data_IF_335461663253
#
_entry.id   IF_335461663253
#
_cell.length_a   1.000
_cell.length_b   1.000
_cell.length_c   1.000
_cell.angle_alpha   90.00
_cell.angle_beta   90.00
_cell.angle_gamma   90.00
#
_symmetry.space_group_name_H-M   'P 1'
#
loop_
_entity.id
_entity.type
_entity.pdbx_description
1 polymer ?
#
# COMPACT_ATOMS: atom_id res chain seq x y z
N UNK A 1 -68.86 -19.48 15.13
CA UNK A 1 -68.45 -19.91 13.84
C UNK A 1 -66.89 -20.49 14.35
N UNK A 2 -66.85 -21.16 13.73
CA UNK A 2 -65.43 -21.71 14.22
C UNK A 2 -64.44 -21.03 13.27
N UNK A 3 -63.19 -20.31 14.35
CA UNK A 3 -62.24 -20.03 13.86
C UNK A 3 -61.34 -20.76 13.26
N UNK A 4 -61.06 -21.00 11.41
CA UNK A 4 -60.32 -21.38 10.46
C UNK A 4 -58.75 -20.88 11.10
N UNK A 5 -58.01 -21.31 11.90
CA UNK A 5 -56.98 -21.15 11.73
C UNK A 5 -55.84 -21.26 10.15
N UNK A 6 -55.92 -20.24 9.47
CA UNK A 6 -55.68 -19.82 8.17
C UNK A 6 -54.12 -20.60 8.13
N UNK A 7 -53.09 -21.14 9.13
CA UNK A 7 -52.29 -21.70 9.06
C UNK A 7 -52.11 -22.65 10.06
N UNK A 8 -51.66 -23.85 10.07
CA UNK A 8 -50.97 -24.88 10.98
C UNK A 8 -49.78 -24.29 11.81
N UNK A 9 -50.13 -24.77 12.94
CA UNK A 9 -48.93 -23.83 14.43
C UNK A 9 -47.51 -25.09 13.51
N UNK A 10 -47.58 -25.99 13.21
CA UNK A 10 -46.20 -26.61 12.65
C UNK A 10 -45.53 -25.72 11.46
N UNK A 11 -46.71 -24.55 10.51
CA UNK A 11 -46.24 -24.03 9.30
C UNK A 11 -45.63 -22.78 9.95
N UNK A 12 -46.24 -22.27 10.65
CA UNK A 12 -45.72 -20.97 11.61
C UNK A 12 -44.50 -21.12 12.25
N UNK A 13 -44.08 -22.05 12.96
CA UNK A 13 -43.04 -22.40 13.66
C UNK A 13 -41.63 -22.66 12.67
N UNK A 14 -42.10 -23.57 11.50
CA UNK A 14 -41.34 -24.22 10.64
C UNK A 14 -40.46 -22.45 10.11
N UNK A 15 -41.53 -21.61 9.19
CA UNK A 15 -41.39 -20.13 9.06
C UNK A 15 -40.15 -19.27 9.94
N UNK A 16 -40.61 -19.42 11.01
CA UNK A 16 -40.29 -18.64 11.93
C UNK A 16 -38.65 -19.11 11.61
N UNK A 17 -38.51 -20.56 12.00
CA UNK A 17 -37.03 -21.11 12.12
C UNK A 17 -36.34 -20.95 11.10
N UNK A 18 -37.00 -21.20 9.80
CA UNK A 18 -36.18 -20.75 8.37
C UNK A 18 -35.66 -18.98 8.40
N UNK A 19 -36.79 -18.33 9.17
CA UNK A 19 -36.43 -17.03 8.84
C UNK A 19 -34.83 -17.06 10.18
N UNK A 20 -35.00 -17.19 11.32
CA UNK A 20 -33.53 -16.99 11.96
C UNK A 20 -32.60 -17.98 11.54
N UNK A 21 -32.73 -19.01 11.09
CA UNK A 21 -31.92 -19.86 9.89
C UNK A 21 -31.10 -18.72 8.79
N UNK A 22 -32.06 -17.94 8.16
CA UNK A 22 -31.27 -17.09 7.60
C UNK A 22 -30.36 -15.96 7.56
N UNK A 23 -31.32 -15.52 9.33
CA UNK A 23 -30.39 -14.43 9.29
C UNK A 23 -29.58 -14.53 9.78
N UNK A 24 -29.20 -16.13 10.47
CA UNK A 24 -28.02 -16.46 11.49
C UNK A 24 -26.68 -16.29 10.26
N UNK A 25 -27.38 -17.42 9.28
CA UNK A 25 -26.59 -17.34 7.96
C UNK A 25 -26.13 -15.54 7.08
N UNK A 26 -27.07 -14.70 7.14
CA UNK A 26 -26.77 -13.62 6.80
C UNK A 26 -25.63 -12.93 8.25
N UNK A 27 -25.57 -13.02 9.19
CA UNK A 27 -24.57 -12.60 10.04
C UNK A 27 -23.39 -13.11 10.14
N UNK A 28 -23.39 -14.65 9.67
CA UNK A 28 -22.52 -15.72 9.51
C UNK A 28 -21.35 -14.96 8.27
N UNK A 29 -22.38 -14.92 7.12
CA UNK A 29 -21.91 -14.15 5.45
C UNK A 29 -21.36 -12.79 5.86
N UNK A 30 -21.98 -11.75 6.52
CA UNK A 30 -21.38 -10.61 7.01
C UNK A 30 -20.31 -10.39 7.33
N UNK A 31 -20.24 -11.66 8.98
CA UNK A 31 -18.39 -11.78 9.50
C UNK A 31 -17.51 -12.08 8.99
N UNK A 32 -18.21 -13.21 7.50
CA UNK A 32 -16.63 -13.24 6.76
C UNK A 32 -16.33 -12.57 5.71
N UNK A 33 -17.39 -11.61 5.33
CA UNK A 33 -17.16 -10.58 4.42
C UNK A 33 -16.08 -10.09 5.24
N UNK A 34 -14.99 -9.99 4.43
CA UNK A 34 -13.60 -9.19 5.71
C UNK A 34 -13.83 -7.77 5.80
N UNK A 35 -13.25 -7.15 6.44
CA UNK A 35 -12.92 -5.98 6.60
C UNK A 35 -13.51 -5.22 6.26
N UNK A 36 -14.69 -4.32 7.66
CA UNK A 36 -15.43 -2.98 6.94
C UNK A 36 -15.30 -2.15 6.15
N UNK A 37 -15.95 -2.30 5.38
CA UNK A 37 -15.97 -1.15 3.86
C UNK A 37 -15.45 -0.13 4.51
N UNK A 38 -14.77 0.58 4.45
CA UNK A 38 -14.12 1.33 4.60
C UNK A 38 -14.29 1.85 3.14
N UNK A 39 -15.53 3.41 4.09
CA UNK A 39 -15.69 4.65 2.74
C UNK A 39 -14.75 5.54 2.38
N UNK A 40 -13.22 5.05 1.93
CA UNK A 40 -12.38 5.88 1.35
C UNK A 40 -12.47 5.69 -0.26
N UNK A 41 -11.84 6.63 -0.99
CA UNK A 41 -11.75 6.51 -2.37
C UNK A 41 -10.68 5.58 -2.58
N UNK A 42 -12.19 4.26 -3.23
CA UNK A 42 -10.99 3.23 -4.11
C UNK A 42 -10.12 3.35 -4.99
N UNK A 43 -10.41 4.05 -5.51
CA UNK A 43 -9.21 4.69 -6.88
C UNK A 43 -7.73 5.22 -6.14
N UNK A 44 -7.53 5.71 -4.63
CA UNK A 44 -6.26 6.16 -4.55
C UNK A 44 -5.41 4.85 -4.88
N UNK A 45 -3.99 5.39 -4.60
CA UNK A 45 -2.84 4.29 -4.24
C UNK A 45 -2.88 3.87 -2.50
N UNK A 46 -3.52 2.93 -2.12
CA UNK A 46 -3.51 2.09 -1.04
C UNK A 46 -3.82 1.05 -1.21
N UNK A 47 -3.20 0.01 -0.49
CA UNK A 47 -3.53 -1.33 -0.10
C UNK A 47 -5.06 -2.19 0.44
N UNK A 48 -5.66 -1.34 0.27
CA UNK A 48 -7.32 -1.51 0.10
C UNK A 48 -7.52 -1.70 -1.56
N UNK A 49 -7.01 -0.59 -1.94
CA UNK A 49 -7.35 -0.05 -3.61
C UNK A 49 -7.24 -1.70 -4.11
N UNK A 50 -7.90 -2.17 -5.25
CA UNK A 50 -8.05 -2.32 -6.62
C UNK A 50 -7.86 -2.27 -7.96
N UNK A 51 -7.62 -0.99 -7.94
CA UNK A 51 -7.97 -0.06 -8.73
C UNK A 51 -6.26 -0.26 -9.41
N UNK A 52 -6.15 -0.16 -10.59
CA UNK A 52 -4.71 -0.32 -11.71
C UNK A 52 -3.54 0.42 -10.94
N UNK A 53 -3.78 1.75 -9.94
CA UNK A 53 -2.99 2.55 -9.18
C UNK A 53 -2.63 2.13 -7.76
N UNK A 54 -3.56 1.20 -7.23
CA UNK A 54 -3.28 0.98 -5.36
C UNK A 54 -2.45 -0.45 -5.31
N UNK A 55 -2.15 -0.99 -4.35
CA UNK A 55 -1.73 -1.43 -4.07
C UNK A 55 -2.07 -3.30 -3.42
N UNK A 56 -3.51 -3.36 -3.22
CA UNK A 56 -4.28 -4.58 -3.37
C UNK A 56 -3.60 -5.82 -3.26
N UNK A 57 -3.15 -5.40 -4.68
CA UNK A 57 -2.43 -6.96 -5.54
C UNK A 57 -1.18 -7.67 -4.91
N UNK A 58 -0.59 -6.50 -4.61
CA UNK A 58 1.00 -6.72 -4.14
C UNK A 58 0.34 -6.93 -2.39
N UNK A 59 0.09 -5.98 -2.08
CA UNK A 59 -0.52 -6.67 -0.19
C UNK A 59 -1.50 -8.39 -0.40
N UNK A 60 -1.94 -8.76 -1.25
CA UNK A 60 -2.36 -9.69 -1.18
C UNK A 60 -1.52 -11.28 -1.75
N UNK A 61 -0.48 -10.97 -2.60
CA UNK A 61 0.57 -11.73 -2.84
C UNK A 61 1.59 -11.67 -1.86
N UNK A 62 1.82 -10.81 -0.60
CA UNK A 62 2.37 -11.20 0.47
C UNK A 62 1.88 -11.91 1.66
N UNK A 63 0.74 -11.69 1.84
CA UNK A 63 -0.52 -12.70 2.63
C UNK A 63 -0.35 -13.73 2.06
N UNK A 64 -0.80 -14.33 0.99
CA UNK A 64 -0.75 -15.72 0.46
C UNK A 64 0.64 -16.44 0.18
N UNK A 65 1.64 -15.74 0.54
CA UNK A 65 3.09 -16.16 0.93
C UNK A 65 3.21 -16.42 2.04
N UNK A 66 2.62 -16.38 2.63
CA UNK A 66 2.78 -16.48 4.48
C UNK A 66 3.48 -15.09 5.27
N UNK A 67 3.89 -14.13 4.25
CA UNK A 67 3.98 -12.71 5.19
C UNK A 67 3.01 -12.40 6.57
N UNK A 68 3.22 -12.10 7.63
CA UNK A 68 2.62 -11.21 8.53
C UNK A 68 2.24 -10.05 8.22
N UNK A 69 1.56 -9.71 7.06
CA UNK A 69 1.16 -8.42 7.08
C UNK A 69 -0.18 -7.59 7.37
N UNK A 70 -0.23 -6.85 7.88
CA UNK A 70 -1.48 -6.04 7.70
C UNK A 70 -1.57 -4.12 6.84
N UNK A 71 -3.09 -4.08 6.71
CA UNK A 71 -3.20 -2.68 6.47
C UNK A 71 -3.80 -1.90 7.87
N UNK A 72 -3.14 -1.02 8.23
CA UNK A 72 -3.76 0.12 9.27
C UNK A 72 -4.05 1.78 8.87
N UNK A 73 -5.20 1.65 9.26
CA UNK A 73 -5.64 2.99 9.34
C UNK A 73 -5.77 4.21 10.76
N UNK A 74 -5.59 4.00 11.63
CA UNK A 74 -5.09 4.07 13.17
C UNK A 74 -4.14 3.35 14.15
N UNK A 75 -3.60 4.26 14.82
CA UNK A 75 -2.33 3.68 15.88
C UNK A 75 -1.26 2.71 14.93
N UNK A 76 -0.96 3.33 13.81
CA UNK A 76 0.17 2.83 13.19
C UNK A 76 1.19 2.42 13.49
N UNK A 77 1.75 3.38 14.28
CA UNK A 77 2.98 3.47 15.26
C UNK A 77 3.16 1.89 16.28
N UNK A 78 2.11 1.64 16.74
CA UNK A 78 1.67 0.36 17.97
C UNK A 78 1.49 -0.58 16.88
N UNK A 79 0.75 -0.27 15.89
CA UNK A 79 0.71 -1.81 14.99
C UNK A 79 2.14 -2.39 14.37
N UNK A 80 3.41 -1.14 14.33
CA UNK A 80 4.68 -1.77 13.71
C UNK A 80 5.14 -2.63 14.69
N UNK A 81 5.15 -2.05 15.97
CA UNK A 81 5.87 -2.04 16.89
C UNK A 81 7.28 -1.97 16.37
N UNK A 82 8.48 -2.55 17.83
CA UNK A 82 9.76 -1.84 17.37
C UNK A 82 10.84 -2.39 16.27
N UNK A 83 10.38 -3.89 16.03
CA UNK A 83 10.60 -4.48 15.02
C UNK A 83 10.20 -4.47 13.43
N UNK A 84 9.21 -4.09 13.05
CA UNK A 84 8.19 -4.03 12.28
C UNK A 84 8.55 -3.45 10.91
N UNK A 85 8.20 -3.83 9.78
CA UNK A 85 8.41 -2.93 8.55
C UNK A 85 7.32 -1.97 8.18
N UNK A 86 7.40 -0.54 8.21
CA UNK A 86 5.76 0.30 7.68
C UNK A 86 6.48 0.64 6.16
N UNK A 87 5.48 0.01 5.67
CA UNK A 87 5.13 1.06 3.91
C UNK A 87 4.03 1.95 4.19
N UNK A 88 4.77 2.90 3.70
CA UNK A 88 3.96 4.32 3.03
C UNK A 88 3.59 4.62 2.04
N UNK A 89 2.47 4.18 1.02
CA UNK A 89 2.28 4.78 -0.35
C UNK A 89 1.98 5.52 -0.17
N UNK A 90 2.50 6.50 -1.25
CA UNK A 90 2.01 7.51 -1.92
C UNK A 90 1.26 8.83 -1.17
N UNK A 91 1.73 8.98 0.28
CA UNK A 91 1.13 9.88 1.12
C UNK A 91 0.68 11.45 0.63
N UNK A 92 -0.20 11.26 0.81
CA UNK A 92 -1.24 13.14 0.39
C UNK A 92 -0.59 13.98 1.48
N UNK A 93 0.26 14.57 1.09
CA UNK A 93 0.51 15.85 1.79
C UNK A 93 -0.24 16.57 2.40
N UNK A 94 -1.38 17.03 1.83
CA UNK A 94 -2.33 17.90 2.72
C UNK A 94 -2.69 17.06 3.97
N UNK A 95 -3.01 16.08 3.65
CA UNK A 95 -3.14 15.08 5.32
C UNK A 95 -2.10 15.07 5.99
N UNK A 96 -1.05 14.70 5.51
CA UNK A 96 0.15 14.85 6.13
C UNK A 96 0.71 16.10 7.20
N UNK A 97 -0.37 17.20 6.95
CA UNK A 97 0.65 18.35 7.80
C UNK A 97 2.28 18.25 8.15
N UNK A 98 2.69 19.73 8.53
CA UNK A 98 3.72 19.82 9.10
C UNK A 98 4.57 19.34 10.35
N UNK A 99 3.17 18.59 10.94
CA UNK A 99 3.99 17.88 12.21
C UNK A 99 4.27 16.43 12.04
N UNK A 100 3.73 16.04 10.76
CA UNK A 100 3.92 14.23 10.65
C UNK A 100 5.13 13.70 9.87
N UNK A 101 6.04 14.82 9.98
CA UNK A 101 7.53 14.29 9.09
C UNK A 101 8.24 13.48 10.13
N UNK A 102 7.51 13.83 11.72
CA UNK A 102 8.10 13.29 12.68
C UNK A 102 7.20 12.27 13.17
N UNK A 103 6.27 11.75 12.44
CA UNK A 103 5.44 10.32 13.29
C UNK A 103 6.18 8.92 13.24
N UNK A 104 7.22 8.81 12.34
CA UNK A 104 8.32 7.39 12.06
C UNK A 104 9.42 7.38 13.11
N UNK A 105 9.17 8.44 13.96
CA UNK A 105 10.63 8.39 14.58
C UNK A 105 10.90 6.75 15.01
N UNK A 106 9.59 6.50 15.65
CA UNK A 106 9.68 5.19 16.64
C UNK A 106 10.04 3.58 15.76
N UNK A 107 9.85 3.60 14.28
CA UNK A 107 9.80 3.35 13.37
C UNK A 107 11.53 2.86 12.48
N UNK A 108 12.17 1.23 12.94
CA UNK A 108 12.97 1.33 12.64
C UNK A 108 13.29 0.85 10.94
N UNK A 109 12.05 0.58 10.28
CA UNK A 109 12.34 -0.26 8.39
C UNK A 109 11.11 0.90 8.07
N UNK A 110 11.38 1.56 7.01
CA UNK A 110 10.49 2.34 6.97
C UNK A 110 10.30 1.88 4.96
N UNK A 111 9.83 1.73 3.86
CA UNK A 111 9.56 2.08 2.74
C UNK A 111 8.79 3.31 2.61
N UNK A 112 8.95 4.12 1.94
CA UNK A 112 8.14 4.88 1.46
C UNK A 112 8.36 5.12 0.10
N UNK A 113 7.02 5.59 -0.82
CA UNK A 113 7.09 5.47 -2.17
C UNK A 113 6.29 6.55 -2.34
N UNK A 114 6.94 7.44 -3.71
CA UNK A 114 6.34 8.24 -3.82
C UNK A 114 5.45 8.71 -5.22
N UNK A 115 4.68 9.46 -4.79
CA UNK A 115 3.27 9.45 -5.57
C UNK A 115 3.70 10.32 -6.91
N UNK A 116 2.90 9.38 -8.11
CA UNK A 116 3.58 9.36 -9.61
C UNK A 116 1.95 9.22 -10.38
N UNK A 117 0.40 8.92 -9.60
CA UNK A 117 -0.20 8.82 -10.58
C UNK A 117 -1.46 9.68 -9.62
N UNK A 118 -2.74 10.09 -10.16
CA UNK A 118 -4.29 10.19 -9.92
C UNK A 118 -4.96 9.49 -10.52
N UNK A 119 -5.60 8.54 -9.66
CA UNK A 119 -6.87 8.34 -10.55
C UNK A 119 -8.38 8.83 -10.74
N UNK A 120 -8.11 9.02 -11.95
CA UNK A 120 -9.83 9.74 -12.41
C UNK A 120 -11.04 8.85 -12.38
N UNK A 121 -11.70 9.05 -11.24
CA UNK A 121 -13.60 8.24 -10.82
C UNK A 121 -14.05 8.65 -12.08
N UNK A 122 -14.78 7.02 -12.50
CA UNK A 122 -15.62 7.08 -13.55
C UNK A 122 -16.43 7.25 -13.01
N UNK A 123 -17.58 8.12 -14.01
CA UNK A 123 -18.86 8.94 -13.43
C UNK A 123 -20.25 7.98 -13.38
N UNK A 124 -20.58 7.55 -12.24
CA UNK A 124 -21.86 6.55 -11.74
C UNK A 124 -20.72 5.43 -11.35
N UNK A 125 -19.80 5.35 -11.11
CA UNK A 125 -18.95 4.77 -10.21
C UNK A 125 -17.40 4.49 -9.90
N UNK A 126 -17.43 5.07 -8.70
CA UNK A 126 -16.36 6.28 -8.21
C UNK A 126 -15.41 4.81 -7.87
N UNK A 127 -15.24 3.59 -7.45
CA UNK A 127 -14.87 2.52 -7.57
C UNK A 127 -13.82 2.53 -8.63
N UNK A 128 -14.47 2.47 -9.75
CA UNK A 128 -13.39 2.21 -11.03
C UNK A 128 -13.00 3.51 -11.13
N UNK A 129 -11.63 3.26 -11.84
CA UNK A 129 -10.55 4.19 -12.52
C UNK A 129 -11.58 4.51 -13.99
N UNK A 130 -11.15 5.84 -14.98
CA UNK A 130 -12.05 6.23 -15.95
C UNK A 130 -10.29 6.32 -16.66
N UNK A 131 -9.94 7.04 -16.23
CA UNK A 131 -8.21 7.49 -16.22
C UNK A 131 -7.39 7.87 -15.38
N UNK A 132 -6.13 7.58 -16.02
CA UNK A 132 -4.85 7.75 -14.86
C UNK A 132 -3.96 9.42 -15.73
N UNK A 133 -3.84 10.11 -14.04
CA UNK A 133 -3.47 11.31 -14.66
C UNK A 133 -2.25 11.23 -14.09
N UNK A 134 -0.90 11.67 -14.94
CA UNK A 134 0.41 11.92 -13.57
C UNK A 134 0.25 13.39 -12.95
N UNK A 135 0.31 12.84 -11.77
CA UNK A 135 0.35 14.10 -10.91
C UNK A 135 1.60 14.81 -11.37
N UNK A 136 1.95 16.20 -10.92
CA UNK A 136 2.55 17.16 -11.24
C UNK A 136 3.97 16.70 -9.95
N UNK A 137 5.33 16.84 -10.60
CA UNK A 137 6.75 16.39 -9.83
C UNK A 137 6.91 16.80 -8.78
N UNK A 138 6.23 18.52 -8.09
CA UNK A 138 6.31 19.04 -7.33
C UNK A 138 6.03 18.05 -5.54
N UNK A 139 4.73 17.37 -6.12
CA UNK A 139 4.01 16.40 -5.17
C UNK A 139 5.20 15.08 -4.65
N UNK A 140 6.48 14.67 -5.76
CA UNK A 140 7.06 13.76 -4.77
C UNK A 140 8.42 14.53 -4.64
N UNK A 141 8.03 15.58 -5.23
CA UNK A 141 9.48 16.43 -4.45
C UNK A 141 9.36 17.21 -2.83
N UNK A 142 8.36 17.21 -2.67
CA UNK A 142 7.67 17.70 -1.50
C UNK A 142 7.58 16.80 -0.47
N UNK A 143 7.07 15.67 -1.08
CA UNK A 143 7.23 13.86 -0.28
C UNK A 143 8.88 13.80 0.28
N UNK A 144 9.72 13.75 -1.12
CA UNK A 144 11.00 13.72 -0.49
C UNK A 144 12.04 14.28 0.32
N UNK A 145 11.36 15.52 -0.10
CA UNK A 145 12.27 16.91 1.35
C UNK A 145 11.15 16.44 2.73
N UNK A 146 10.29 16.35 2.45
CA UNK A 146 9.57 15.79 3.94
C UNK A 146 10.68 14.39 4.65
N UNK A 147 11.14 13.83 3.86
CA UNK A 147 11.64 12.73 4.59
C UNK A 147 13.06 12.48 4.52
N UNK A 148 13.65 13.32 3.49
CA UNK A 148 15.18 12.93 2.92
C UNK A 148 15.84 14.57 2.92
N UNK A 149 15.19 15.57 3.47
CA UNK A 149 15.68 17.00 3.72
C UNK A 149 16.16 17.11 1.89
N UNK A 150 16.88 18.78 2.12
CA UNK A 150 17.31 19.18 1.11
C UNK A 150 18.54 18.58 0.57
N UNK A 151 18.44 18.96 -0.78
CA UNK A 151 19.88 17.98 -1.57
C UNK A 151 19.51 16.71 -2.62
N UNK A 152 18.09 16.85 -2.43
CA UNK A 152 17.45 15.84 -3.34
C UNK A 152 16.11 16.15 -3.93
N UNK A 153 16.16 15.47 -5.39
CA UNK A 153 15.40 16.13 -6.61
C UNK A 153 14.40 14.70 -7.11
N UNK A 154 13.49 14.74 -7.91
CA UNK A 154 12.68 13.86 -8.59
C UNK A 154 12.73 14.19 -9.94
N UNK A 155 12.56 13.52 -11.26
CA UNK A 155 12.20 13.86 -12.12
C UNK A 155 11.96 12.68 -12.72
N UNK A 156 11.69 12.41 -14.27
CA UNK A 156 11.04 11.45 -15.21
C UNK A 156 11.94 11.38 -16.67
N UNK A 157 12.42 10.38 -16.23
CA UNK A 157 12.69 10.00 -18.04
C UNK A 157 12.22 8.47 -18.53
N UNK A 158 12.94 8.09 -20.02
CA UNK A 158 12.06 6.49 -20.30
C UNK A 158 13.32 5.57 -19.70
N UNK A 159 12.17 4.60 -19.17
CA UNK A 159 12.76 3.19 -18.43
C UNK A 159 13.81 2.94 -18.75
N UNK A 160 14.94 2.72 -18.49
CA UNK A 160 16.48 2.62 -18.60
C UNK A 160 16.59 1.19 -19.06
N UNK A 161 16.88 0.69 -19.65
CA UNK A 161 17.83 -0.71 -20.23
C UNK A 161 18.31 -1.74 -19.56
N UNK A 162 18.69 -1.40 -18.36
CA UNK A 162 19.81 -1.76 -17.51
C UNK A 162 19.98 -0.87 -16.31
N UNK A 163 20.24 -1.75 -15.12
CA UNK A 163 20.08 -0.86 -13.54
C UNK A 163 21.78 -1.21 -13.34
N UNK A 164 22.30 -0.09 -13.43
CA UNK A 164 23.42 -0.10 -12.75
C UNK A 164 24.22 -0.16 -11.71
N UNK A 165 23.41 -0.14 -10.89
CA UNK A 165 23.44 -0.10 -9.19
C UNK A 165 22.03 -1.17 -8.93
N UNK A 166 22.21 -2.51 -8.66
CA UNK A 166 21.07 -3.65 -8.14
C UNK A 166 21.68 -4.31 -7.20
N UNK A 167 21.40 -3.10 -5.78
CA UNK A 167 21.75 -4.06 -4.42
C UNK A 167 20.64 -5.37 -4.00
N UNK A 168 19.50 -5.23 -4.87
CA UNK A 168 18.38 -5.91 -4.75
C UNK A 168 19.02 -7.99 -5.47
N UNK A 169 19.46 -7.82 -6.56
CA UNK A 169 19.68 -9.34 -7.15
C UNK A 169 18.69 -9.30 -8.08
N UNK A 170 17.37 -8.46 -7.96
CA UNK A 170 16.89 -8.95 -9.22
C UNK A 170 16.04 -7.56 -9.64
N UNK A 171 16.31 -7.34 -11.02
CA UNK A 171 16.14 -5.97 -11.58
C UNK A 171 14.65 -5.99 -11.91
N UNK A 172 13.92 -4.49 -11.69
CA UNK A 172 12.58 -4.35 -11.76
C UNK A 172 12.48 -4.23 -13.15
N UNK A 173 11.05 -4.29 -13.65
CA UNK A 173 10.81 -4.66 -15.25
C UNK A 173 9.37 -2.88 -15.59
N UNK A 174 9.90 -2.61 -16.78
CA UNK A 174 8.62 -1.63 -16.78
C UNK A 174 8.93 -1.08 -18.72
N UNK A 175 8.30 -0.43 -18.72
CA UNK A 175 8.41 0.62 -19.71
C UNK A 175 7.52 1.56 -19.57
N UNK A 176 7.98 2.79 -20.71
CA UNK A 176 7.81 4.05 -20.57
C UNK A 176 8.20 5.03 -19.79
N UNK A 177 7.80 5.74 -19.16
CA UNK A 177 8.68 6.78 -18.41
C UNK A 177 8.94 6.21 -16.45
N UNK A 178 9.66 6.17 -16.00
CA UNK A 178 10.26 5.87 -14.86
C UNK A 178 10.13 7.24 -13.94
N UNK A 179 9.88 7.19 -12.86
CA UNK A 179 10.61 8.23 -12.09
C UNK A 179 11.44 8.22 -11.13
N UNK A 180 12.76 8.49 -11.39
CA UNK A 180 13.57 8.36 -10.41
C UNK A 180 14.45 9.90 -9.26
N UNK A 181 15.03 9.05 -8.36
CA UNK A 181 15.19 10.32 -7.55
C UNK A 181 17.06 10.73 -7.70
N UNK A 182 17.59 11.73 -7.95
CA UNK A 182 18.72 12.63 -7.74
C UNK A 182 18.87 13.00 -6.44
N UNK A 183 20.21 12.52 -5.73
CA UNK A 183 19.90 12.99 -4.66
C UNK A 183 21.95 13.01 -4.17
N UNK A 184 22.05 13.95 -3.41
CA UNK A 184 23.97 13.71 -3.01
C UNK A 184 23.86 13.15 -1.69
N UNK A 185 22.90 12.96 -0.91
CA UNK A 185 22.61 12.73 0.44
C UNK A 185 22.63 11.17 0.77
N UNK A 186 21.45 10.27 -0.25
CA UNK A 186 20.94 9.48 0.06
C UNK A 186 21.98 7.93 -1.16
N UNK A 187 22.19 7.34 -0.65
CA UNK A 187 23.00 6.12 -0.94
C UNK A 187 21.98 5.06 -1.67
N UNK A 188 22.38 4.78 -3.47
CA UNK A 188 21.66 4.17 -4.45
C UNK A 188 21.45 2.37 -3.70
N UNK A 189 20.25 2.10 -4.01
CA UNK A 189 20.26 0.61 -3.86
C UNK A 189 20.05 0.01 -4.90
N UNK A 190 18.80 0.38 -5.82
CA UNK A 190 18.64 0.46 -7.22
C UNK A 190 18.72 1.88 -8.29
N UNK A 191 19.34 1.79 -9.14
CA UNK A 191 19.59 2.67 -9.88
C UNK A 191 20.25 2.87 -11.19
N UNK A 192 20.45 3.86 -12.17
CA UNK A 192 21.54 3.99 -13.32
C UNK A 192 22.01 4.85 -12.55
N UNK A 193 23.24 5.85 -13.72
CA UNK A 193 23.67 7.02 -13.79
C UNK A 193 22.98 7.87 -13.97
N UNK A 194 21.85 8.45 -13.95
CA UNK A 194 21.11 9.31 -13.82
C UNK A 194 20.19 9.47 -12.53
N UNK A 195 20.39 8.91 -11.99
CA UNK A 195 19.53 8.50 -10.47
C UNK A 195 18.92 7.06 -10.11
N UNK A 196 18.01 7.29 -9.15
CA UNK A 196 18.03 5.99 -8.74
C UNK A 196 15.94 5.55 -8.34
N UNK A 197 15.86 4.33 -8.48
CA UNK A 197 14.40 3.65 -8.31
C UNK A 197 13.94 3.74 -6.92
N UNK A 198 15.58 3.11 -6.38
CA UNK A 198 15.22 2.71 -4.80
C UNK A 198 16.47 3.48 -4.41
N UNK A 199 16.26 4.29 -3.31
CA UNK A 199 17.64 5.09 -2.87
C UNK A 199 17.17 4.54 -0.95
N UNK A 200 18.44 4.65 -0.20
CA UNK A 200 18.55 4.52 0.69
C UNK A 200 19.04 5.96 1.76
N UNK A 201 18.06 6.70 2.92
CA UNK A 201 18.10 7.34 3.62
C UNK A 201 19.12 7.18 4.38
N UNK A 202 20.66 8.18 4.65
CA UNK A 202 21.73 7.58 5.67
C UNK A 202 20.87 7.96 7.23
N UNK A 203 20.28 7.23 8.46
CA UNK A 203 20.28 7.71 8.89
C UNK A 203 21.00 6.52 10.77
N UNK A 204 22.23 5.68 10.27
CA UNK A 204 22.83 5.23 11.21
C UNK A 204 22.00 4.30 12.24
N UNK A 205 20.38 4.28 12.91
CA UNK A 205 19.88 4.13 13.49
C UNK A 205 18.52 3.35 12.95
N UNK A 206 17.91 3.44 11.77
CA UNK A 206 16.69 3.23 11.24
C UNK A 206 17.58 2.89 9.56
N UNK A 207 16.59 1.68 8.56
CA UNK A 207 16.88 1.99 7.65
C UNK A 207 15.47 2.47 6.85
N UNK A 208 15.79 3.41 5.92
CA UNK A 208 14.87 4.06 5.23
C UNK A 208 14.97 4.08 3.87
N UNK A 209 14.00 3.61 3.45
CA UNK A 209 14.32 3.20 1.58
C UNK A 209 12.87 4.28 1.13
N UNK A 210 12.91 5.10 -0.14
CA UNK A 210 12.69 5.41 -0.78
C UNK A 210 12.47 4.71 -2.00
N UNK A 211 11.13 4.14 -2.71
CA UNK A 211 10.85 3.71 -3.93
C UNK A 211 10.63 4.71 -4.83
N UNK A 212 10.96 5.13 -5.72
CA UNK A 212 11.08 6.48 -5.96
C UNK A 212 9.69 6.43 -7.23
N UNK A 213 9.58 5.39 -7.83
CA UNK A 213 8.61 5.04 -9.08
C UNK A 213 7.65 3.61 -8.49
N UNK A 214 6.00 4.24 -8.37
CA UNK A 214 5.18 3.54 -7.36
C UNK A 214 4.62 1.94 -8.70
N UNK A 215 5.05 2.19 -9.72
CA UNK A 215 4.81 1.14 -10.98
C UNK A 215 4.97 0.24 -10.60
N UNK A 216 6.23 -0.38 -9.51
CA UNK A 216 6.75 -1.46 -9.69
C UNK A 216 6.15 -2.40 -8.49
N UNK A 217 4.86 -1.79 -8.08
CA UNK A 217 4.44 -2.37 -6.51
C UNK A 217 3.02 -2.06 -7.19
N UNK A 218 2.68 -1.49 -7.88
CA UNK A 218 1.04 -1.13 -8.47
C UNK A 218 0.38 -2.59 -8.65
N UNK A 219 -0.94 -2.47 -8.69
CA UNK A 219 -1.51 -3.39 -9.07
C UNK A 219 -1.39 -3.82 -10.67
N UNK A 220 -1.33 -2.38 -11.68
CA UNK A 220 -0.63 -2.54 -12.81
C UNK A 220 0.84 -3.64 -13.16
N UNK A 221 1.21 -2.92 -12.41
CA UNK A 221 2.98 -3.49 -12.83
C UNK A 221 3.49 -4.39 -11.95
N UNK A 222 2.63 -4.39 -10.37
CA UNK A 222 3.51 -5.58 -10.37
C UNK A 222 3.63 -7.33 -10.79
N UNK A 223 2.49 -7.76 -11.61
CA UNK A 223 2.47 -8.44 -12.37
C UNK A 223 3.91 -8.74 -13.32
N UNK A 224 4.33 -7.56 -14.01
CA UNK A 224 5.03 -7.13 -15.54
C UNK A 224 6.77 -7.74 -14.94
N UNK A 225 6.60 -8.66 -15.64
CA UNK A 225 8.44 -9.13 -15.83
C UNK A 225 8.47 -10.01 -14.21
N UNK A 226 9.42 -9.06 -13.79
CA UNK A 226 10.07 -9.74 -12.67
C UNK A 226 9.64 -8.95 -11.38
N UNK A 227 8.66 -7.94 -11.38
CA UNK A 227 8.36 -6.61 -10.20
C UNK A 227 7.98 -7.51 -8.97
N UNK A 228 7.08 -8.77 -9.08
CA UNK A 228 7.18 -9.18 -7.84
C UNK A 228 8.14 -9.67 -7.17
N UNK A 229 9.06 -10.73 -7.89
CA UNK A 229 10.20 -11.26 -7.25
C UNK A 229 11.03 -9.59 -6.73
N UNK A 230 11.02 -8.86 -7.63
CA UNK A 230 11.87 -7.82 -7.31
C UNK A 230 11.30 -6.84 -6.12
N UNK A 231 10.11 -6.83 -5.98
CA UNK A 231 9.03 -6.77 -4.63
C UNK A 231 9.73 -7.48 -3.41
N UNK A 232 9.59 -8.34 -3.56
CA UNK A 232 9.53 -9.29 -2.49
C UNK A 232 11.36 -9.11 -1.91
N UNK A 233 12.07 -9.34 -2.73
CA UNK A 233 13.60 -8.85 -2.38
C UNK A 233 13.99 -7.92 -1.83
N UNK A 234 13.04 -6.97 -1.98
CA UNK A 234 13.08 -5.58 -1.51
C UNK A 234 12.77 -5.64 0.06
N UNK A 235 11.43 -6.15 0.08
CA UNK A 235 11.09 -6.08 1.37
C UNK A 235 11.74 -7.13 2.19
N UNK A 236 12.37 -8.26 1.69
CA UNK A 236 13.08 -8.89 2.81
C UNK A 236 14.30 -8.76 2.97
N UNK A 237 14.56 -7.91 2.33
CA UNK A 237 16.17 -6.96 2.23
C UNK A 237 16.10 -5.79 3.59
N UNK A 238 14.99 -5.18 3.41
CA UNK A 238 14.23 -4.19 4.63
C UNK A 238 14.21 -5.14 5.80
N UNK A 239 13.56 -6.10 5.43
CA UNK A 239 12.99 -6.79 7.01
C UNK A 239 14.26 -7.31 7.48
N UNK A 240 15.06 -8.46 7.12
CA UNK A 240 16.10 -8.71 7.35
C UNK A 240 17.47 -7.48 7.90
N UNK A 241 17.22 -6.66 8.59
CA UNK A 241 18.20 -5.80 9.06
C UNK A 241 18.57 -6.45 10.39
N UNK A 242 19.83 -6.55 10.59
CA UNK A 242 20.42 -6.82 12.26
C UNK A 242 19.61 -7.90 12.61
N UNK A 243 19.91 -8.91 11.95
CA UNK A 243 19.24 -10.08 12.08
C UNK A 243 18.00 -10.87 12.92
N UNK A 244 17.21 -9.71 12.80
CA UNK A 244 15.25 -10.19 12.87
C UNK A 244 14.73 -10.97 12.75
N UNK A 245 13.83 -11.44 13.40
CA UNK A 245 13.13 -12.58 13.05
C UNK A 245 12.14 -12.26 11.82
N UNK A 246 12.12 -13.62 10.98
CA UNK A 246 11.20 -13.61 9.68
C UNK A 246 9.77 -13.47 10.20
N UNK A 247 9.14 -13.68 11.63
CA UNK A 247 7.91 -12.86 12.14
C UNK A 247 7.51 -11.51 12.11
N UNK A 248 8.52 -10.72 11.67
CA UNK A 248 8.60 -9.30 12.18
C UNK A 248 7.36 -8.68 10.95
N UNK A 249 6.62 -8.43 11.58
CA UNK A 249 4.86 -7.77 10.89
C UNK A 249 5.29 -7.26 9.84
N UNK A 250 4.71 -6.69 8.70
CA UNK A 250 4.42 -5.44 7.56
C UNK A 250 3.75 -5.18 7.79
N UNK A 251 3.68 -3.53 8.09
CA UNK A 251 2.35 -2.68 8.07
C UNK A 251 2.09 -1.84 6.65
N UNK A 252 0.77 -1.59 6.06
CA UNK A 252 0.83 -0.29 5.24
C UNK A 252 -0.10 0.38 6.15
N UNK A 253 0.88 1.48 6.03
CA UNK A 253 0.02 2.70 6.40
C UNK A 253 -1.05 3.42 5.53
N UNK A 254 -2.56 2.89 5.98
CA UNK A 254 -3.50 3.31 5.24
C UNK A 254 -4.51 4.87 5.80
N UNK A 255 -3.73 5.56 6.80
CA UNK A 255 -4.40 6.71 7.44
C UNK A 255 -3.31 7.52 6.48
N UNK A 256 -2.83 7.94 5.87
CA UNK A 256 -2.07 8.73 4.73
C UNK A 256 -2.93 8.73 3.34
N UNK A 257 -3.84 7.70 3.24
CA UNK A 257 -4.86 8.24 2.26
C UNK A 257 -6.23 8.50 2.94
N UNK A 258 -6.51 8.50 4.16
CA UNK A 258 -7.92 9.24 4.53
C UNK A 258 -9.00 8.20 4.70
N UNK A 259 -8.70 7.01 4.71
CA UNK A 259 -9.31 6.00 5.46
C UNK A 259 -10.02 5.97 6.80
N UNK A 260 -11.02 6.27 7.14
CA UNK A 260 -11.41 6.78 8.42
C UNK A 260 -12.25 5.50 8.39
N UNK A 261 -11.32 4.40 9.49
CA UNK A 261 -12.81 2.81 10.06
C UNK A 261 -13.65 3.80 10.55
N UNK A 262 -14.78 3.07 10.05
CA UNK A 262 -15.75 3.54 10.55
C UNK A 262 -16.27 3.38 12.21
#
# INVERSE_FOLDING_TARGET
>A
MKDQEVFPRSVVLLLIACGVALFALSIILYSFKGDPVISGNRVQAGAYSVSAIGYGGFYDALQRSGYPVKRVSKNVLSAVRSRGTLIVGEPELERMGTKQSLKFSGVSRLLIVLPKWRGVPKTGNSSWIADVESVPLIYARQTLYLVAGAGNDVFRKAWPSAWSVNKIGISPSGSGIVQLIRSTTMRPIVGDSDGMLVGEIIDGKRKIWVLSDPDVMSNHGIFIGNNAAFMFALIDKLRFWKNDSPKSSIVFDESVHGFEAA
#
